data_IF_240473208430
#
_entry.id   IF_240473208430
#
_cell.length_a   1.000
_cell.length_b   1.000
_cell.length_c   1.000
_cell.angle_alpha   90.00
_cell.angle_beta   90.00
_cell.angle_gamma   90.00
#
_symmetry.space_group_name_H-M   'P 1'
#
loop_
_entity.id
_entity.type
_entity.pdbx_description
1 polymer ?
#
# COMPACT_ATOMS: atom_id res chain seq x y z
N UNK A 1 -9.53 8.34 -40.45
CA UNK A 1 -9.63 8.44 -42.02
C UNK A 1 -8.19 7.65 -42.24
N UNK A 2 -7.81 6.43 -41.73
CA UNK A 2 -6.81 5.76 -41.87
C UNK A 2 -7.21 4.44 -41.95
N UNK A 3 -8.38 3.92 -42.24
CA UNK A 3 -9.32 2.83 -42.45
C UNK A 3 -9.92 2.50 -43.49
N UNK A 4 -9.50 3.14 -44.59
CA UNK A 4 -10.15 2.81 -45.74
C UNK A 4 -9.62 1.72 -46.77
N UNK A 5 -10.56 0.47 -46.81
CA UNK A 5 -9.67 -0.52 -47.53
C UNK A 5 -9.11 -0.45 -48.97
N UNK A 6 -7.29 0.03 -49.26
CA UNK A 6 -6.86 0.40 -50.36
C UNK A 6 -7.35 -0.65 -51.05
N UNK A 7 -7.80 -0.71 -52.34
CA UNK A 7 -7.62 -2.25 -53.08
C UNK A 7 -6.15 -2.42 -53.52
N UNK A 8 -5.35 -1.88 -53.55
CA UNK A 8 -4.02 -1.97 -53.99
C UNK A 8 -2.84 -2.11 -53.02
N UNK A 9 -3.19 -2.78 -52.04
CA UNK A 9 -2.29 -3.29 -50.40
C UNK A 9 -1.54 -4.36 -51.09
N UNK A 10 -0.31 -4.06 -50.86
CA UNK A 10 0.51 -5.29 -51.67
C UNK A 10 0.82 -6.72 -50.71
N UNK A 11 0.77 -6.00 -49.52
CA UNK A 11 0.35 -7.12 -48.18
C UNK A 11 -0.68 -8.37 -49.15
N UNK A 12 -1.59 -7.76 -49.53
CA UNK A 12 -2.29 -8.98 -50.27
C UNK A 12 -1.93 -9.71 -51.32
N UNK A 13 -1.40 -9.42 -52.00
CA UNK A 13 -0.90 -9.86 -53.27
C UNK A 13 0.23 -10.99 -53.13
N UNK A 14 1.44 -10.47 -51.83
CA UNK A 14 2.18 -11.09 -51.30
C UNK A 14 2.77 -12.23 -50.38
N UNK A 15 1.60 -12.09 -49.49
CA UNK A 15 1.38 -12.94 -48.43
C UNK A 15 0.21 -13.87 -48.45
N UNK A 16 -0.91 -13.92 -49.68
CA UNK A 16 -2.08 -14.53 -50.01
C UNK A 16 -2.93 -15.05 -48.67
N UNK A 17 -3.03 -15.91 -48.75
CA UNK A 17 -3.96 -16.70 -47.49
C UNK A 17 -3.20 -16.57 -46.09
N UNK A 18 -2.32 -16.20 -45.71
CA UNK A 18 -1.23 -15.70 -44.57
C UNK A 18 -1.71 -14.23 -44.21
N UNK A 19 -2.03 -13.18 -45.17
CA UNK A 19 -2.35 -12.06 -44.87
C UNK A 19 -3.26 -11.92 -43.89
N UNK A 20 -4.41 -12.91 -43.89
CA UNK A 20 -5.94 -12.88 -42.63
C UNK A 20 -4.92 -12.90 -41.13
N UNK A 21 -3.51 -13.39 -41.25
CA UNK A 21 -3.16 -13.80 -40.12
C UNK A 21 -2.01 -12.70 -40.05
N UNK A 22 -1.20 -12.28 -40.74
CA UNK A 22 -0.26 -11.30 -40.65
C UNK A 22 -1.67 -9.80 -40.15
N UNK A 23 -2.02 -9.63 -41.07
CA UNK A 23 -3.19 -8.15 -40.55
C UNK A 23 -3.76 -8.71 -39.35
N UNK A 24 -3.49 -9.31 -38.36
CA UNK A 24 -4.24 -9.81 -37.02
C UNK A 24 -2.48 -9.90 -36.42
N UNK A 25 -1.87 -9.34 -36.28
CA UNK A 25 -0.39 -9.51 -36.13
C UNK A 25 0.54 -10.88 -35.69
N UNK A 26 0.32 -12.05 -36.18
CA UNK A 26 0.76 -12.97 -36.20
C UNK A 26 -0.12 -13.84 -34.98
N UNK A 27 -0.98 -13.62 -34.24
CA UNK A 27 -1.45 -13.97 -33.08
C UNK A 27 -0.21 -14.00 -32.07
N UNK A 28 0.75 -13.15 -32.39
CA UNK A 28 1.94 -12.87 -31.30
C UNK A 28 1.55 -12.05 -30.37
N UNK A 29 1.04 -10.95 -30.95
CA UNK A 29 0.49 -9.48 -30.09
C UNK A 29 -0.60 -10.20 -28.87
N UNK A 30 -1.36 -11.33 -29.36
CA UNK A 30 -2.30 -12.30 -28.52
C UNK A 30 -1.67 -12.84 -27.47
N UNK A 31 -0.91 -13.80 -27.71
CA UNK A 31 0.06 -14.51 -26.50
C UNK A 31 0.72 -13.86 -25.85
N UNK A 32 1.38 -12.75 -26.58
CA UNK A 32 2.31 -11.68 -25.24
C UNK A 32 1.31 -11.19 -24.18
N UNK A 33 0.05 -10.52 -25.27
CA UNK A 33 -1.09 -10.16 -24.21
C UNK A 33 -1.40 -11.56 -22.92
N UNK A 34 -1.32 -12.81 -23.52
CA UNK A 34 -1.85 -13.35 -22.32
C UNK A 34 -1.03 -13.90 -21.27
N UNK A 35 0.36 -14.09 -21.99
CA UNK A 35 1.37 -14.52 -21.10
C UNK A 35 2.25 -13.66 -20.01
N UNK A 36 1.89 -12.16 -20.60
CA UNK A 36 2.83 -11.24 -19.90
C UNK A 36 1.94 -10.00 -19.40
N UNK A 37 1.13 -9.27 -20.31
CA UNK A 37 0.24 -8.54 -19.87
C UNK A 37 -0.59 -8.42 -19.16
N UNK A 38 -1.44 -9.33 -19.64
CA UNK A 38 -2.22 -9.98 -18.47
C UNK A 38 -2.09 -10.40 -16.68
N UNK A 39 -1.24 -11.07 -16.69
CA UNK A 39 -0.87 -11.67 -15.51
C UNK A 39 -0.02 -10.55 -14.54
N UNK A 40 0.92 -9.62 -15.30
CA UNK A 40 1.85 -8.24 -14.90
C UNK A 40 0.40 -7.47 -14.43
N UNK A 41 -0.75 -7.10 -15.24
CA UNK A 41 -1.70 -6.12 -15.02
C UNK A 41 -2.94 -6.76 -13.43
N UNK A 42 -2.88 -8.16 -13.28
CA UNK A 42 -3.67 -8.81 -12.61
C UNK A 42 -2.59 -8.71 -10.80
N UNK A 43 -1.44 -9.53 -11.12
CA UNK A 43 -0.74 -9.25 -10.09
C UNK A 43 -0.71 -7.62 -9.48
N UNK A 44 -0.23 -6.55 -10.53
CA UNK A 44 -0.35 -4.97 -10.02
C UNK A 44 -1.82 -4.38 -9.27
N UNK A 45 -2.96 -5.07 -9.94
CA UNK A 45 -4.37 -4.52 -9.12
C UNK A 45 -4.37 -5.91 -8.31
N UNK A 46 -3.88 -6.79 -7.62
CA UNK A 46 -3.82 -7.66 -6.17
C UNK A 46 -2.54 -6.86 -5.12
N UNK A 47 -1.44 -6.53 -5.77
CA UNK A 47 -0.46 -5.65 -4.71
C UNK A 47 -1.43 -4.25 -4.74
N UNK A 48 -1.95 -3.53 -5.18
CA UNK A 48 -2.66 -2.17 -4.86
C UNK A 48 -3.99 -2.52 -4.12
N UNK A 49 -4.33 -3.87 -4.16
CA UNK A 49 -5.70 -4.46 -2.97
C UNK A 49 -5.23 -4.33 -1.88
N UNK A 50 -4.14 -4.89 -1.84
CA UNK A 50 -3.25 -5.97 -0.75
C UNK A 50 -2.70 -4.11 0.05
N UNK A 51 -2.41 -3.39 -0.64
CA UNK A 51 -2.09 -1.83 0.08
C UNK A 51 -2.82 -1.45 0.73
N UNK A 52 -4.14 -1.39 -0.50
CA UNK A 52 -5.14 -0.24 0.07
C UNK A 52 -5.83 -1.01 1.21
N UNK A 53 -6.20 -1.88 1.28
CA UNK A 53 -6.82 -2.69 2.10
C UNK A 53 -6.43 -3.47 3.78
N UNK A 54 -5.19 -3.82 3.50
CA UNK A 54 -3.76 -4.36 4.37
C UNK A 54 -3.33 -3.26 5.14
N UNK A 55 -2.29 -2.79 4.64
CA UNK A 55 -1.51 -1.43 4.42
C UNK A 55 -2.36 -0.56 5.60
N UNK A 56 -3.19 -0.10 4.72
CA UNK A 56 -4.06 1.26 5.44
C UNK A 56 -4.58 1.00 6.33
N UNK A 57 -5.53 -0.46 6.52
CA UNK A 57 -6.08 -0.90 7.72
C UNK A 57 -5.23 -0.65 8.98
N UNK A 58 -3.95 -1.09 8.88
CA UNK A 58 -3.12 -1.46 9.71
C UNK A 58 -2.42 0.35 10.32
N UNK A 59 -2.53 0.75 9.36
CA UNK A 59 -2.07 2.05 9.62
C UNK A 59 -2.55 3.13 10.40
N UNK A 60 -4.36 2.82 9.84
CA UNK A 60 -5.82 3.52 10.39
C UNK A 60 -5.77 3.00 12.00
N UNK A 61 -5.23 1.72 11.93
CA UNK A 61 -5.61 0.77 13.15
C UNK A 61 -4.17 1.32 14.54
N UNK A 62 -2.77 1.48 13.72
CA UNK A 62 -1.91 2.49 14.53
C UNK A 62 -2.38 3.76 15.19
N UNK A 63 -2.75 4.47 14.04
CA UNK A 63 -2.97 5.76 14.52
C UNK A 63 -4.69 5.48 15.72
N UNK A 64 -5.13 4.77 16.22
CA UNK A 64 -6.33 4.68 16.76
C UNK A 64 -5.21 4.73 18.40
N UNK A 65 -4.43 3.97 18.54
CA UNK A 65 -3.77 3.93 19.92
C UNK A 65 -3.13 5.49 20.36
N UNK A 66 -2.52 6.35 19.46
CA UNK A 66 -2.47 7.91 20.44
C UNK A 66 -3.10 8.67 19.95
N UNK A 67 -4.47 8.43 19.65
CA UNK A 67 -5.51 8.85 19.82
C UNK A 67 -6.42 8.94 21.50
N UNK A 68 -6.54 7.43 21.64
CA UNK A 68 -7.03 6.70 22.58
C UNK A 68 -5.86 6.97 23.59
N UNK A 69 -4.70 7.22 23.83
CA UNK A 69 -3.77 7.90 24.73
C UNK A 69 -3.65 8.98 25.36
N UNK A 70 -3.41 10.20 24.02
CA UNK A 70 -4.60 11.46 23.73
C UNK A 70 -5.48 11.68 24.64
N UNK A 71 -6.64 10.91 24.27
CA UNK A 71 -8.04 11.11 24.95
C UNK A 71 -8.22 10.74 26.67
N UNK A 72 -7.28 9.44 26.92
CA UNK A 72 -6.82 9.37 28.44
C UNK A 72 -6.07 10.25 28.98
N UNK A 73 -5.27 10.97 28.38
CA UNK A 73 -4.41 12.26 29.27
C UNK A 73 -5.37 13.26 29.40
N UNK A 74 -6.42 13.58 27.89
CA UNK A 74 -7.29 14.96 28.72
C UNK A 74 -7.98 13.93 29.16
N UNK A 75 -8.99 13.24 29.78
CA UNK A 75 -9.49 12.71 30.96
C UNK A 75 -8.91 12.63 32.26
N UNK A 76 -7.54 12.52 32.07
CA UNK A 76 -6.43 13.10 33.21
C UNK A 76 -6.20 14.32 33.65
N UNK A 77 -6.44 15.34 32.75
CA UNK A 77 -6.28 16.32 33.55
C UNK A 77 -7.59 16.92 33.98
N UNK A 78 -7.79 16.71 35.44
CA UNK A 78 -8.59 16.79 36.24
C UNK A 78 -8.72 18.72 36.38
N UNK A 79 -7.74 19.41 35.98
CA UNK A 79 -7.55 20.82 36.47
C UNK A 79 -6.71 21.07 38.32
N UNK A 80 -6.83 19.97 38.87
CA UNK A 80 -6.39 19.86 40.42
C UNK A 80 -4.94 19.72 40.25
N UNK A 81 -4.56 20.70 40.43
CA UNK A 81 -2.93 20.68 40.98
C UNK A 81 -2.35 19.80 41.24
N UNK A 82 -3.35 19.55 42.93
CA UNK A 82 -2.45 18.51 43.83
C UNK A 82 -2.19 17.02 42.99
N UNK A 83 -3.17 16.74 41.80
CA UNK A 83 -3.13 15.32 41.33
C UNK A 83 -1.98 15.66 40.57
N UNK A 84 -1.75 16.64 39.73
CA UNK A 84 -0.51 16.79 39.37
C UNK A 84 1.05 17.05 40.04
N UNK A 85 1.32 17.88 40.93
CA UNK A 85 2.33 17.67 41.90
C UNK A 85 2.23 16.13 42.36
N UNK A 86 1.08 15.04 43.00
CA UNK A 86 1.56 14.12 43.14
C UNK A 86 1.82 12.69 42.20
N UNK A 87 1.10 13.21 41.25
CA UNK A 87 2.00 12.45 40.14
C UNK A 87 3.39 12.40 39.71
N UNK A 88 3.77 13.78 39.61
CA UNK A 88 5.22 14.23 39.49
C UNK A 88 5.84 13.41 40.24
N UNK A 89 5.78 13.33 41.96
CA UNK A 89 6.64 12.62 43.18
C UNK A 89 6.40 11.14 42.78
N UNK A 90 5.11 10.58 42.46
CA UNK A 90 5.35 8.87 41.94
C UNK A 90 6.27 9.11 40.57
N UNK A 91 6.30 9.86 40.00
CA UNK A 91 7.08 9.46 38.46
C UNK A 91 8.36 9.55 38.76
N UNK A 92 9.13 11.10 39.67
CA UNK A 92 10.33 10.77 39.59
C UNK A 92 10.60 9.65 40.82
N UNK A 93 9.99 9.30 41.70
CA UNK A 93 10.56 8.21 42.26
C UNK A 93 10.91 6.85 41.76
N UNK A 94 9.82 6.58 41.15
CA UNK A 94 9.95 5.33 39.61
C UNK A 94 10.97 5.83 39.06
N UNK A 95 11.25 7.05 38.29
CA UNK A 95 12.23 6.68 37.21
C UNK A 95 13.64 6.51 38.03
N UNK A 96 13.64 7.75 39.09
CA UNK A 96 14.79 7.43 40.29
C UNK A 96 15.29 5.78 40.71
N UNK A 97 14.38 4.85 40.72
CA UNK A 97 14.01 3.61 41.00
C UNK A 97 14.78 2.35 39.32
N UNK A 98 14.02 3.03 38.70
CA UNK A 98 14.75 2.45 37.62
C UNK A 98 15.81 2.86 36.98
N UNK A 99 16.80 4.06 37.04
CA UNK A 99 17.98 4.28 36.98
C UNK A 99 18.81 3.84 37.92
N UNK A 100 17.98 3.08 39.41
CA UNK A 100 19.62 3.01 40.10
C UNK A 100 19.35 1.37 39.50
N UNK A 101 17.91 0.61 39.60
CA UNK A 101 18.01 -0.71 38.63
C UNK A 101 18.93 -0.93 37.58
N UNK A 102 18.95 0.18 36.70
CA UNK A 102 19.59 0.01 35.42
C UNK A 102 21.28 0.39 35.55
N UNK A 103 21.29 0.83 36.49
CA UNK A 103 22.98 1.42 36.91
C UNK A 103 23.20 0.61 37.71
N UNK A 104 22.74 -0.06 38.29
CA UNK A 104 23.38 -1.56 39.22
C UNK A 104 23.37 -2.91 38.60
N UNK A 105 22.56 -3.22 37.10
CA UNK A 105 23.42 -4.24 36.79
C UNK A 105 22.56 -5.13 37.23
N UNK A 106 21.52 -4.83 37.74
CA UNK A 106 20.13 -6.05 38.40
C UNK A 106 19.04 -6.34 37.41
#
# INVERSE_FOLDING_TARGET
LADAPDPSDPGRLLLGPLHRHAAEGFHLDALYRAAFVRPVTAAASLVRFLDREVVETYVRGAAAAPRLLGAAVRRAQTGNLQTYVSALLAGTVVLTVAVVLAASGA
#
